data_IF_290123439750
#
_entry.id   IF_290123439750
#
_cell.length_a   1.000
_cell.length_b   1.000
_cell.length_c   1.000
_cell.angle_alpha   90.00
_cell.angle_beta   90.00
_cell.angle_gamma   90.00
#
_symmetry.space_group_name_H-M   'P 1'
#
loop_
_entity.id
_entity.type
_entity.pdbx_description
1 polymer ?
#
# COMPACT_ATOMS: atom_id res chain seq x y z
N UNK A 1 36.31 17.77 -22.82
CA UNK A 1 35.10 17.55 -22.10
C UNK A 1 34.66 17.91 -21.20
N UNK A 2 33.18 19.36 -22.04
CA UNK A 2 32.80 20.51 -21.57
C UNK A 2 31.76 19.95 -19.95
N UNK A 3 32.27 20.57 -19.32
CA UNK A 3 31.32 20.07 -18.24
C UNK A 3 29.82 21.02 -18.72
N UNK A 4 28.46 20.51 -19.21
CA UNK A 4 27.25 20.57 -19.14
C UNK A 4 27.03 20.81 -17.84
N UNK A 5 26.63 22.24 -17.14
CA UNK A 5 25.80 21.96 -15.80
C UNK A 5 24.57 23.04 -16.23
N UNK A 6 23.43 21.94 -16.29
CA UNK A 6 22.16 21.66 -16.49
C UNK A 6 21.83 23.00 -15.81
N UNK A 7 20.75 23.79 -15.85
CA UNK A 7 20.53 25.09 -15.40
C UNK A 7 19.05 24.81 -14.78
N UNK A 8 19.02 23.63 -14.39
CA UNK A 8 18.18 22.99 -13.92
C UNK A 8 18.36 21.54 -12.93
N UNK A 9 17.87 21.17 -11.69
CA UNK A 9 18.05 20.37 -10.93
C UNK A 9 17.22 19.39 -10.72
N UNK A 10 17.58 17.86 -10.83
CA UNK A 10 15.86 17.06 -11.06
C UNK A 10 16.28 16.39 -9.76
N UNK A 11 14.79 16.58 -9.28
CA UNK A 11 14.59 16.54 -7.89
C UNK A 11 13.47 14.83 -8.41
N UNK A 12 13.51 13.93 -6.93
CA UNK A 12 12.99 12.97 -7.43
C UNK A 12 12.26 12.17 -5.98
N UNK A 13 11.07 12.27 -5.97
CA UNK A 13 10.31 11.60 -4.98
C UNK A 13 9.70 9.81 -5.35
N UNK A 14 10.01 8.94 -4.23
CA UNK A 14 9.13 7.60 -4.96
C UNK A 14 8.19 7.44 -3.54
N UNK A 15 7.02 6.89 -4.01
CA UNK A 15 6.32 6.55 -3.18
C UNK A 15 6.07 4.65 -3.39
N UNK A 16 6.26 4.06 -2.48
CA UNK A 16 6.20 2.64 -2.26
C UNK A 16 5.11 1.69 -1.67
N UNK A 17 4.67 0.87 -2.30
CA UNK A 17 3.46 -0.09 -1.62
C UNK A 17 4.11 -1.17 -1.50
N UNK A 18 4.29 -2.12 -0.52
CA UNK A 18 5.07 -3.31 -0.37
C UNK A 18 3.80 -4.17 0.44
N UNK A 19 3.62 -5.02 -0.44
CA UNK A 19 2.46 -6.48 0.20
C UNK A 19 3.39 -7.29 1.44
N UNK A 20 2.35 -7.09 2.20
CA UNK A 20 3.41 -7.77 3.70
C UNK A 20 3.20 -9.01 3.46
N UNK A 21 4.02 -10.19 3.72
CA UNK A 21 3.52 -11.61 3.79
C UNK A 21 2.97 -12.13 5.14
N UNK A 22 1.83 -11.46 5.55
CA UNK A 22 0.96 -11.72 6.35
C UNK A 22 0.18 -13.52 6.06
N UNK A 23 -0.44 -14.26 6.78
CA UNK A 23 -1.44 -15.43 6.56
C UNK A 23 -2.71 -14.50 6.40
N UNK A 24 -3.47 -13.89 6.77
CA UNK A 24 -4.40 -12.81 7.23
C UNK A 24 -4.67 -11.68 5.81
N UNK A 25 -5.38 -11.05 5.90
CA UNK A 25 -5.76 -9.40 5.64
C UNK A 25 -5.24 -8.78 7.00
N UNK A 26 -5.15 -7.18 6.42
CA UNK A 26 -4.92 -6.58 7.16
C UNK A 26 -5.80 -5.88 8.74
N UNK A 27 -7.29 -6.47 8.04
CA UNK A 27 -8.35 -6.22 9.03
C UNK A 27 -9.61 -7.17 8.81
N UNK A 28 -9.25 -8.37 8.54
CA UNK A 28 -9.93 -9.23 9.04
C UNK A 28 -9.49 -10.74 9.14
N UNK A 29 -9.75 -11.61 8.64
CA UNK A 29 -9.43 -13.29 8.90
C UNK A 29 -8.98 -13.85 8.04
N UNK A 30 -9.58 -13.43 6.45
CA UNK A 30 -9.55 -13.74 4.82
C UNK A 30 -8.28 -13.85 5.05
N UNK A 31 -7.81 -15.01 4.19
CA UNK A 31 -6.61 -15.22 3.18
C UNK A 31 -5.48 -14.08 2.68
N UNK A 32 -4.48 -14.15 2.21
CA UNK A 32 -3.78 -13.46 1.41
C UNK A 32 -3.21 -14.12 0.19
N UNK A 33 -3.63 -15.32 0.11
CA UNK A 33 -3.08 -16.15 -1.27
C UNK A 33 -2.84 -15.29 -2.14
N UNK A 34 -1.79 -15.78 -2.84
CA UNK A 34 -1.67 -15.52 -4.51
C UNK A 34 -2.26 -16.44 -5.75
N UNK A 35 -3.34 -16.12 -6.35
CA UNK A 35 -4.26 -16.77 -7.41
C UNK A 35 -4.92 -17.66 -7.48
N UNK A 36 -5.80 -17.13 -6.43
CA UNK A 36 -7.17 -18.03 -6.09
C UNK A 36 -8.23 -17.75 -6.69
N UNK A 37 -8.95 -18.55 -6.91
CA UNK A 37 -10.54 -18.44 -7.90
C UNK A 37 -10.75 -16.71 -7.54
N UNK A 38 -11.51 -16.12 -8.40
CA UNK A 38 -12.15 -14.49 -8.19
C UNK A 38 -12.76 -14.80 -7.00
N UNK A 39 -12.52 -13.76 -5.94
CA UNK A 39 -14.05 -13.50 -4.44
C UNK A 39 -13.87 -15.13 -3.99
N UNK A 40 -13.04 -15.46 -3.62
CA UNK A 40 -12.93 -17.07 -2.74
C UNK A 40 -12.49 -16.40 -1.29
N UNK A 41 -11.40 -15.44 -1.37
CA UNK A 41 -10.70 -14.96 -0.39
C UNK A 41 -11.65 -14.01 0.44
N UNK A 42 -12.79 -13.97 0.60
CA UNK A 42 -13.30 -12.92 1.05
C UNK A 42 -14.77 -12.78 2.36
N UNK A 43 -15.09 -12.15 2.84
CA UNK A 43 -15.98 -12.22 3.84
C UNK A 43 -16.46 -10.46 3.96
N UNK A 44 -17.16 -10.42 4.82
CA UNK A 44 -18.36 -9.07 5.07
C UNK A 44 -17.83 -7.94 5.68
N UNK A 45 -16.10 -8.25 6.16
CA UNK A 45 -15.28 -6.93 6.52
C UNK A 45 -14.55 -6.36 5.14
N UNK A 46 -13.93 -7.53 4.71
CA UNK A 46 -13.24 -6.94 3.43
C UNK A 46 -14.16 -6.53 1.83
N UNK A 47 -15.45 -7.09 2.06
CA UNK A 47 -16.37 -6.57 1.18
C UNK A 47 -17.20 -5.23 1.47
N UNK A 48 -16.78 -4.57 2.86
CA UNK A 48 -17.56 -3.54 3.06
C UNK A 48 -18.81 -3.77 3.31
N UNK A 49 -19.30 -5.06 3.96
CA UNK A 49 -20.82 -5.44 4.05
C UNK A 49 -21.45 -4.64 5.31
N UNK A 50 -22.65 -4.18 4.73
CA UNK A 50 -23.63 -3.74 6.21
C UNK A 50 -23.34 -4.12 7.64
N UNK A 51 -22.71 -3.67 8.45
CA UNK A 51 -22.47 -3.49 10.07
C UNK A 51 -21.24 -4.64 10.04
N UNK A 52 -20.68 -4.85 9.52
CA UNK A 52 -18.92 -5.24 9.11
C UNK A 52 -18.08 -4.19 10.37
N UNK A 53 -17.22 -4.52 10.88
CA UNK A 53 -16.13 -4.25 11.68
C UNK A 53 -15.07 -4.50 11.33
N UNK A 54 -13.53 -3.71 11.05
CA UNK A 54 -12.09 -3.95 11.18
C UNK A 54 -11.49 -4.27 12.38
N UNK A 55 -10.84 -5.18 12.18
CA UNK A 55 -9.87 -5.88 13.23
C UNK A 55 -8.67 -6.23 13.25
N UNK A 56 -7.74 -4.75 13.74
CA UNK A 56 -6.02 -4.85 12.82
C UNK A 56 -5.65 -6.02 13.29
N UNK A 57 -4.78 -6.61 12.28
CA UNK A 57 -3.72 -7.51 12.05
C UNK A 57 -2.08 -7.51 12.92
N UNK A 58 -2.76 -7.62 14.22
CA UNK A 58 -1.40 -7.65 14.85
C UNK A 58 0.22 -8.11 13.97
N UNK A 59 0.43 -9.16 13.29
CA UNK A 59 1.12 -9.61 12.62
C UNK A 59 1.72 -8.43 11.76
N UNK A 60 0.77 -7.59 11.06
CA UNK A 60 1.07 -7.01 10.03
C UNK A 60 1.97 -5.60 10.65
N UNK A 61 1.37 -5.39 11.66
CA UNK A 61 1.72 -4.01 13.29
C UNK A 61 3.57 -4.62 13.06
N UNK A 62 3.55 -6.04 13.44
CA UNK A 62 5.19 -6.05 14.01
C UNK A 62 5.60 -6.22 12.57
N UNK A 63 5.32 -6.40 11.63
CA UNK A 63 6.25 -6.31 10.35
C UNK A 63 6.27 -4.79 9.99
N UNK A 64 5.51 -3.93 9.86
CA UNK A 64 5.95 -2.38 9.82
C UNK A 64 6.68 -2.09 10.85
N UNK A 65 6.56 -2.30 12.28
CA UNK A 65 7.98 -2.13 13.06
C UNK A 65 9.01 -2.32 12.67
N UNK A 66 9.35 -3.57 11.77
CA UNK A 66 10.50 -4.12 11.45
C UNK A 66 11.41 -3.56 10.73
N UNK A 67 10.09 -3.41 9.68
CA UNK A 67 10.43 -2.40 8.51
C UNK A 67 10.69 -1.06 8.80
N UNK A 68 10.42 -0.03 9.79
CA UNK A 68 10.72 1.25 10.20
C UNK A 68 11.87 1.00 10.65
N UNK A 69 12.20 -0.03 11.85
CA UNK A 69 13.51 -0.09 12.23
C UNK A 69 14.63 -0.10 11.59
N UNK A 70 14.02 -1.04 10.22
CA UNK A 70 15.34 -1.45 9.48
C UNK A 70 15.44 -0.31 8.60
N UNK A 71 14.68 0.38 8.56
CA UNK A 71 14.75 2.11 7.92
C UNK A 71 15.40 3.07 8.48
N UNK A 72 15.56 2.56 9.54
CA UNK A 72 16.07 3.78 10.84
C UNK A 72 14.83 4.72 10.86
N UNK A 73 13.95 4.28 10.79
CA UNK A 73 12.76 5.05 11.22
C UNK A 73 12.58 5.53 12.76
N UNK A 74 12.34 6.11 13.51
CA UNK A 74 11.14 6.67 14.93
C UNK A 74 10.42 6.22 14.46
N UNK A 75 10.13 5.35 15.48
CA UNK A 75 8.82 4.39 15.94
C UNK A 75 7.84 5.50 16.55
N UNK A 76 6.76 5.89 16.01
CA UNK A 76 5.70 6.72 17.25
C UNK A 76 5.15 6.09 17.83
N UNK A 77 4.99 6.57 19.57
CA UNK A 77 4.45 5.62 20.68
C UNK A 77 3.03 5.51 20.28
N UNK A 78 2.44 6.27 19.52
CA UNK A 78 0.41 6.80 19.63
C UNK A 78 0.49 6.97 17.69
N UNK A 79 -0.14 6.00 17.23
CA UNK A 79 -0.73 5.92 15.91
C UNK A 79 -1.91 5.63 15.80
N UNK A 80 -2.63 6.39 14.80
CA UNK A 80 -4.22 6.38 14.28
C UNK A 80 -4.14 6.14 12.59
N UNK A 81 -5.27 4.86 12.26
CA UNK A 81 -5.67 4.81 11.46
C UNK A 81 -6.97 6.13 10.76
N UNK A 82 -7.18 5.94 9.91
CA UNK A 82 -7.65 6.85 9.10
C UNK A 82 -8.84 6.50 8.12
N UNK A 83 -9.89 7.24 7.45
CA UNK A 83 -10.42 6.70 6.47
C UNK A 83 -9.84 7.50 5.21
N UNK A 84 -9.40 7.12 3.94
CA UNK A 84 -8.97 7.76 2.95
C UNK A 84 -10.04 7.74 2.00
N UNK A 85 -10.95 8.46 2.45
CA UNK A 85 -12.40 8.23 1.17
C UNK A 85 -12.10 8.52 -0.15
N UNK A 86 -12.63 7.67 -0.93
CA UNK A 86 -13.10 8.22 -2.93
C UNK A 86 -13.40 6.48 -3.13
N UNK A 87 -14.29 7.14 -4.29
CA UNK A 87 -15.29 5.65 -5.07
C UNK A 87 -14.43 5.08 -5.91
N UNK A 88 -14.10 3.94 -6.08
CA UNK A 88 -13.68 3.08 -7.66
C UNK A 88 -13.79 1.71 -6.88
N UNK A 89 -14.60 1.05 -7.94
CA UNK A 89 -15.35 -0.67 -8.39
C UNK A 89 -14.50 -1.14 -7.20
N UNK A 90 -13.02 -0.99 -6.81
CA UNK A 90 -12.08 -2.30 -6.26
C UNK A 90 -12.32 -1.75 -5.22
N UNK A 91 -12.55 -0.54 -5.01
CA UNK A 91 -12.74 -0.43 -3.09
C UNK A 91 -14.15 -0.40 -2.17
N UNK A 92 -14.54 -1.55 -2.13
CA UNK A 92 -15.52 -1.63 -1.43
C UNK A 92 -16.18 -1.47 -0.59
N UNK A 93 -15.52 -0.57 0.35
CA UNK A 93 -15.58 0.41 1.42
C UNK A 93 -15.91 1.93 1.08
N UNK A 94 -15.72 2.32 -0.30
CA UNK A 94 -15.18 3.68 -0.56
C UNK A 94 -14.56 4.43 0.12
N UNK A 95 -13.86 3.88 0.83
CA UNK A 95 -12.92 4.57 1.80
C UNK A 95 -11.74 2.90 1.68
N UNK A 96 -10.15 4.08 2.10
CA UNK A 96 -9.23 2.79 2.27
C UNK A 96 -8.73 3.32 3.63
N UNK A 97 -8.62 2.70 4.64
CA UNK A 97 -8.21 2.47 5.73
C UNK A 97 -6.96 2.63 5.93
N UNK A 98 -5.95 3.67 6.31
CA UNK A 98 -4.76 3.61 5.97
C UNK A 98 -4.17 5.04 7.27
N UNK A 99 -3.51 5.31 7.08
CA UNK A 99 -2.87 6.24 8.50
C UNK A 99 -2.58 7.68 7.40
N UNK A 100 -2.83 8.91 8.24
CA UNK A 100 -2.44 10.03 7.59
C UNK A 100 -1.62 11.15 8.26
N UNK A 101 -1.84 11.90 9.47
CA UNK A 101 -1.15 12.67 9.89
C UNK A 101 -0.38 11.65 11.15
N UNK A 102 -0.75 10.81 11.77
CA UNK A 102 -0.06 9.69 12.50
C UNK A 102 0.59 8.44 12.22
N UNK A 103 1.33 8.69 11.44
CA UNK A 103 2.05 7.66 10.87
C UNK A 103 2.67 6.61 11.90
N UNK A 104 2.85 5.38 11.34
CA UNK A 104 3.63 4.32 12.79
C UNK A 104 5.13 5.12 12.88
N UNK A 105 5.80 4.91 11.55
CA UNK A 105 7.33 5.16 11.20
C UNK A 105 7.46 6.58 10.73
N UNK A 106 8.33 7.72 11.07
CA UNK A 106 8.57 8.46 10.65
C UNK A 106 10.12 8.98 10.67
N UNK A 107 10.45 9.74 9.69
CA UNK A 107 11.80 10.51 9.50
C UNK A 107 13.03 9.31 9.62
N UNK A 108 13.23 8.16 8.54
CA UNK A 108 14.34 7.23 8.82
C UNK A 108 14.89 8.11 7.41
N UNK A 109 15.68 6.85 6.98
CA UNK A 109 16.39 7.13 5.78
C UNK A 109 17.25 6.06 5.45
N UNK A 110 17.48 5.50 3.87
CA UNK A 110 18.27 4.92 3.22
C UNK A 110 19.49 5.17 2.63
N UNK A 111 20.67 4.33 2.98
CA UNK A 111 22.08 4.58 2.56
C UNK A 111 22.14 3.88 1.34
N UNK A 112 22.18 4.40 -0.04
CA UNK A 112 22.53 3.52 -1.10
C UNK A 112 23.44 3.59 -1.88
N UNK A 113 24.00 2.94 -2.41
CA UNK A 113 25.46 3.49 -3.48
C UNK A 113 25.40 3.98 -4.84
N UNK A 114 26.02 4.87 -5.16
CA UNK A 114 25.67 5.52 -6.42
C UNK A 114 27.06 5.21 -7.16
N UNK A 115 27.69 4.41 -8.13
CA UNK A 115 28.99 4.74 -8.64
C UNK A 115 30.22 4.34 -7.28
N UNK A 116 30.07 3.73 -6.08
CA UNK A 116 30.85 3.56 -5.11
C UNK A 116 30.74 4.94 -4.12
N UNK A 117 30.12 5.63 -3.97
CA UNK A 117 29.74 6.85 -2.80
C UNK A 117 28.38 6.43 -2.79
N UNK A 118 28.52 6.51 -1.33
CA UNK A 118 27.18 6.67 -0.76
C UNK A 118 26.42 7.56 -0.46
N UNK A 119 25.41 7.65 -0.21
CA UNK A 119 24.28 8.31 -0.41
C UNK A 119 22.89 8.12 0.28
N UNK A 120 22.79 9.07 1.04
CA UNK A 120 21.60 8.97 1.91
C UNK A 120 20.30 9.31 1.75
N UNK A 121 19.30 8.55 1.16
CA UNK A 121 17.80 9.24 0.70
C UNK A 121 16.76 8.85 2.11
N UNK A 122 16.54 10.17 2.06
CA UNK A 122 15.23 10.42 3.14
C UNK A 122 14.00 9.29 3.05
N UNK A 123 13.73 9.08 4.41
CA UNK A 123 12.46 7.92 4.17
C UNK A 123 11.34 8.77 5.34
N UNK A 124 10.41 10.12 4.36
CA UNK A 124 9.67 10.30 5.10
C UNK A 124 8.74 9.89 6.23
N UNK A 125 8.19 9.00 5.16
CA UNK A 125 7.17 7.95 6.63
C UNK A 125 7.11 6.42 6.04
N UNK A 126 6.74 5.62 6.96
CA UNK A 126 6.36 4.48 6.42
C UNK A 126 4.93 4.08 7.48
N UNK A 127 4.48 3.63 6.65
CA UNK A 127 2.37 3.54 7.49
C UNK A 127 1.74 2.28 7.04
N UNK A 128 0.87 1.83 7.58
CA UNK A 128 -0.13 0.43 7.45
C UNK A 128 -1.67 1.29 6.13
N UNK A 129 -1.62 0.33 5.59
CA UNK A 129 -3.26 0.28 5.06
C UNK A 129 -3.36 -0.50 4.62
N UNK A 130 -4.68 -0.69 4.35
CA UNK A 130 -4.95 -1.80 3.38
C UNK A 130 -4.99 -1.69 1.46
N UNK A 131 -5.23 -2.71 0.68
CA UNK A 131 -5.48 -2.77 -0.33
C UNK A 131 -6.52 -2.99 -1.11
N UNK A 132 -6.73 -2.38 -2.49
CA UNK A 132 -7.45 -2.56 -3.05
C UNK A 132 -7.74 -3.95 -3.98
N UNK A 133 -9.04 -4.29 -4.01
CA UNK A 133 -9.62 -5.32 -5.48
C UNK A 133 -8.23 -5.21 -6.52
N UNK A 134 -8.73 -6.11 -7.49
CA UNK A 134 -8.08 -6.16 -8.81
C UNK A 134 -9.45 -5.50 -9.80
N UNK A 135 -9.34 -4.61 -11.02
CA UNK A 135 -10.24 -4.12 -12.03
C UNK A 135 -9.73 -4.96 -13.13
N UNK A 136 -10.63 -5.74 -13.76
CA UNK A 136 -9.93 -6.44 -15.36
C UNK A 136 -10.96 -6.06 -16.31
N UNK A 137 -10.25 -4.64 -17.20
CA UNK A 137 -11.24 -4.17 -18.40
C UNK A 137 -11.34 -5.50 -19.36
N UNK A 138 -12.38 -5.11 -19.69
CA UNK A 138 -13.09 -6.41 -20.92
C UNK A 138 -12.89 -5.58 -21.94
N UNK A 139 -12.07 -5.66 -22.77
CA UNK A 139 -11.82 -5.22 -24.07
C UNK A 139 -10.99 -6.56 -25.01
N UNK A 140 -10.72 -6.06 -26.27
CA UNK A 140 -9.91 -6.98 -27.09
C UNK A 140 -8.53 -6.91 -26.95
N UNK A 141 -7.50 -5.50 -26.57
CA UNK A 141 -6.69 -5.26 -26.30
C UNK A 141 -6.09 -5.40 -24.51
N UNK A 142 -7.17 -5.37 -23.85
CA UNK A 142 -6.86 -5.65 -22.48
C UNK A 142 -6.73 -4.59 -22.18
N UNK A 143 -6.98 -3.24 -22.72
CA UNK A 143 -7.01 -1.52 -22.18
C UNK A 143 -8.46 -1.17 -22.39
N UNK A 144 -7.86 -0.56 -21.05
CA UNK A 144 -9.17 0.44 -20.38
C UNK A 144 -9.92 0.94 -22.07
N UNK A 145 -9.46 1.41 -22.82
CA UNK A 145 -9.99 2.33 -23.77
C UNK A 145 -11.15 1.68 -24.83
N UNK A 146 -10.81 0.24 -24.72
CA UNK A 146 -11.55 -0.57 -25.55
C UNK A 146 -12.77 -1.25 -25.01
N UNK A 147 -12.74 -1.13 -23.29
CA UNK A 147 -13.21 -1.94 -22.68
C UNK A 147 -14.94 -1.70 -22.17
N UNK A 148 -15.94 -2.83 -22.49
CA UNK A 148 -17.62 -2.54 -22.29
C UNK A 148 -17.58 -2.62 -21.21
N UNK A 149 -17.20 -3.29 -20.11
CA UNK A 149 -17.20 -3.21 -19.07
C UNK A 149 -16.10 -3.65 -18.07
N UNK A 150 -15.76 -3.82 -16.43
CA UNK A 150 -15.00 -4.62 -15.80
C UNK A 150 -15.71 -5.61 -15.00
N UNK A 151 -15.36 -6.49 -14.79
CA UNK A 151 -14.76 -7.51 -13.82
C UNK A 151 -13.98 -7.09 -12.45
N UNK A 152 -14.99 -7.26 -11.40
CA UNK A 152 -14.33 -7.19 -9.90
C UNK A 152 -13.65 -8.01 -9.41
N UNK A 153 -12.73 -8.43 -8.89
CA UNK A 153 -11.88 -9.60 -7.74
C UNK A 153 -12.01 -9.06 -6.79
N UNK A 154 -12.42 -9.05 -5.40
CA UNK A 154 -11.93 -8.85 -4.02
C UNK A 154 -11.10 -9.65 -2.99
N UNK A 155 -10.42 -10.73 -3.91
CA UNK A 155 -9.81 -11.49 -3.20
C UNK A 155 -8.36 -10.80 -2.54
N UNK A 156 -7.94 -9.75 -3.18
CA UNK A 156 -7.22 -8.48 -2.68
C UNK A 156 -7.49 -7.79 -1.77
N UNK A 157 -8.38 -6.84 -1.68
CA UNK A 157 -9.31 -6.18 -1.24
C UNK A 157 -8.84 -6.53 0.76
#
# INVERSE_FOLDING_TARGET
MGTIVSAYETVIGLEVHVELATRSKMFCDSPTTFGAEPNTQTCPVCLGEPGSLPVPNKRAIDYLMLIGLALDCRIAPHSLFHRKNYFYPDMPKNYQISQYDLPLCVEGHLDVDVDGVERRIGITRAHMEEDTGKSLHVGTTGRIAEAKYSLIDYNRA
#
